data_IF_351103538775
#
_entry.id   IF_351103538775
#
_cell.length_a   1.000
_cell.length_b   1.000
_cell.length_c   1.000
_cell.angle_alpha   90.00
_cell.angle_beta   90.00
_cell.angle_gamma   90.00
#
_symmetry.space_group_name_H-M   'P 1'
#
loop_
_entity.id
_entity.type
_entity.pdbx_description
1 polymer ?
#
# COMPACT_ATOMS: atom_id res chain seq x y z
N UNK A 1 21.95 27.00 36.99
CA UNK A 1 22.14 26.43 36.04
C UNK A 1 21.40 25.11 35.64
N UNK A 2 20.30 25.49 35.56
CA UNK A 2 18.91 23.75 34.89
C UNK A 2 18.79 23.85 33.76
N UNK A 3 20.13 22.78 33.26
CA UNK A 3 19.68 22.35 31.78
C UNK A 3 18.40 21.88 31.21
N UNK A 4 18.20 22.63 30.38
CA UNK A 4 16.58 22.17 29.40
C UNK A 4 16.91 21.21 28.77
N UNK A 5 16.69 19.77 28.99
CA UNK A 5 16.96 18.63 28.29
C UNK A 5 15.74 18.78 27.17
N UNK A 6 16.64 19.11 25.81
CA UNK A 6 16.33 19.34 24.40
C UNK A 6 15.99 17.35 23.99
N UNK A 7 14.95 17.20 24.34
CA UNK A 7 14.16 15.39 24.37
C UNK A 7 13.91 15.95 22.31
N UNK A 8 15.39 15.64 21.75
CA UNK A 8 15.10 15.55 20.22
C UNK A 8 14.29 14.02 20.21
N UNK A 9 12.74 14.17 19.64
CA UNK A 9 12.02 12.96 19.30
C UNK A 9 12.81 12.80 18.19
N UNK A 10 13.04 11.29 17.80
CA UNK A 10 13.69 10.26 17.04
C UNK A 10 12.62 10.45 15.86
N UNK A 11 13.18 11.18 14.76
CA UNK A 11 12.37 11.64 13.41
C UNK A 11 11.76 10.12 13.14
N UNK A 12 10.55 9.90 12.82
CA UNK A 12 9.67 8.53 12.12
C UNK A 12 10.72 8.14 11.10
N UNK A 13 10.50 6.37 11.32
CA UNK A 13 11.38 5.98 10.58
C UNK A 13 10.64 5.30 8.98
N UNK A 14 9.58 6.32 8.95
CA UNK A 14 8.92 6.51 7.60
C UNK A 14 7.99 7.53 7.55
N UNK A 15 7.78 8.38 6.55
CA UNK A 15 7.25 9.55 6.22
C UNK A 15 5.94 9.59 6.84
N UNK A 16 4.85 10.30 7.44
CA UNK A 16 3.70 10.63 7.73
C UNK A 16 2.74 10.04 6.15
N UNK A 17 1.42 9.37 6.45
CA UNK A 17 1.11 8.53 5.57
C UNK A 17 -0.38 9.79 5.14
N UNK A 18 0.18 10.77 4.07
CA UNK A 18 -0.86 11.75 3.53
C UNK A 18 -1.12 10.99 1.63
N UNK A 19 -2.10 11.92 1.52
CA UNK A 19 -2.83 11.14 0.42
C UNK A 19 -1.87 11.61 -1.00
N UNK A 20 -0.93 12.53 -1.00
CA UNK A 20 0.12 13.06 -1.46
C UNK A 20 1.32 11.69 -2.18
N UNK A 21 1.98 11.63 -0.97
CA UNK A 21 2.97 10.56 -0.09
C UNK A 21 3.10 9.25 0.09
N UNK A 22 1.53 8.70 -0.59
CA UNK A 22 1.11 7.34 0.41
C UNK A 22 1.77 6.30 -0.68
N UNK A 23 1.93 6.66 -2.15
CA UNK A 23 2.86 5.43 -3.07
C UNK A 23 4.34 5.24 -2.31
N UNK A 24 5.12 6.67 -1.98
CA UNK A 24 6.18 6.43 -0.82
C UNK A 24 6.36 5.80 -0.06
N UNK A 25 5.47 6.38 1.10
CA UNK A 25 5.37 5.83 1.83
C UNK A 25 5.30 3.83 1.99
N UNK A 26 3.83 3.49 0.69
CA UNK A 26 3.74 2.13 1.13
C UNK A 26 5.29 1.17 0.61
N UNK A 27 5.57 1.65 -0.85
CA UNK A 27 7.04 1.56 -1.47
C UNK A 27 8.23 1.29 -0.52
N UNK A 28 7.48 2.63 0.20
CA UNK A 28 9.28 2.00 1.44
C UNK A 28 9.02 1.13 2.19
N UNK A 29 7.99 0.26 2.41
CA UNK A 29 8.05 -0.86 2.85
C UNK A 29 8.16 -1.65 2.66
N UNK A 30 9.05 -2.02 1.27
CA UNK A 30 9.45 -3.27 0.26
C UNK A 30 11.57 -2.85 1.12
N UNK A 31 11.83 -4.36 1.85
CA UNK A 31 12.73 -4.50 2.22
C UNK A 31 14.50 -4.84 1.30
N UNK A 32 15.43 -3.95 2.17
CA UNK A 32 16.65 -3.85 0.77
C UNK A 32 17.10 -5.08 0.10
N UNK A 33 16.20 -6.69 0.58
CA UNK A 33 16.77 -7.88 0.07
C UNK A 33 15.57 -8.10 -0.49
N UNK A 34 14.91 -7.45 -1.42
CA UNK A 34 13.68 -7.43 -2.16
C UNK A 34 14.45 -8.08 -3.55
N UNK A 35 14.30 -8.63 -4.13
CA UNK A 35 14.21 -9.07 -5.94
C UNK A 35 14.26 -7.83 -6.60
N UNK A 36 15.22 -7.05 -7.41
CA UNK A 36 15.01 -6.00 -8.19
C UNK A 36 13.77 -5.32 -9.35
N UNK A 37 13.67 -6.67 -9.65
CA UNK A 37 12.41 -6.72 -10.58
C UNK A 37 11.01 -7.12 -10.14
N UNK A 38 11.03 -7.48 -8.96
CA UNK A 38 10.13 -7.87 -8.31
C UNK A 38 9.56 -6.48 -7.51
N UNK A 39 10.61 -5.63 -7.00
CA UNK A 39 10.50 -4.25 -6.36
C UNK A 39 9.96 -3.20 -7.17
N UNK A 40 10.36 -3.37 -8.57
CA UNK A 40 9.69 -2.63 -9.89
C UNK A 40 8.20 -3.22 -10.36
N UNK A 41 7.83 -4.00 -10.56
CA UNK A 41 6.60 -4.91 -10.72
C UNK A 41 5.38 -3.99 -9.70
N UNK A 42 5.90 -4.45 -8.49
CA UNK A 42 4.92 -4.07 -7.06
C UNK A 42 5.41 -2.74 -7.32
N UNK A 43 6.16 -1.84 -7.19
CA UNK A 43 6.40 -0.52 -6.72
C UNK A 43 4.99 -0.11 -7.95
N UNK A 44 5.13 -0.67 -9.31
CA UNK A 44 4.04 -0.22 -10.47
C UNK A 44 2.85 -0.58 -10.39
N UNK A 45 2.46 -1.49 -9.44
CA UNK A 45 0.90 -2.25 -9.08
C UNK A 45 0.81 -1.29 -7.95
N UNK A 46 1.25 -0.69 -6.99
CA UNK A 46 0.91 -0.02 -6.06
C UNK A 46 0.47 1.32 -6.63
N UNK A 47 1.65 2.18 -7.17
CA UNK A 47 1.53 3.05 -7.54
C UNK A 47 -0.18 3.64 -8.54
N UNK A 48 -0.43 2.33 -9.05
CA UNK A 48 -1.77 2.58 -10.09
C UNK A 48 -2.94 2.48 -9.49
N UNK A 49 -3.25 1.62 -8.64
CA UNK A 49 -3.93 1.16 -7.12
C UNK A 49 -4.26 2.64 -6.59
N UNK A 50 -3.06 3.02 -5.67
CA UNK A 50 -3.03 4.42 -5.14
C UNK A 50 -3.83 5.28 -5.86
N UNK A 51 -3.54 5.65 -7.45
CA UNK A 51 -4.25 6.69 -8.65
C UNK A 51 -5.72 6.26 -8.46
N UNK A 52 -6.01 5.30 -8.72
CA UNK A 52 -7.28 5.00 -8.59
C UNK A 52 -7.99 5.36 -8.06
N UNK A 53 -7.71 5.18 -6.18
CA UNK A 53 -8.35 5.58 -4.95
C UNK A 53 -8.59 6.81 -4.96
N UNK A 54 -7.31 7.69 -5.39
CA UNK A 54 -7.64 9.08 -5.44
C UNK A 54 -8.90 9.83 -6.67
N UNK A 55 -9.14 9.00 -7.59
CA UNK A 55 -9.53 9.76 -9.03
C UNK A 55 -11.15 9.34 -8.27
N UNK A 56 -11.26 8.01 -7.81
CA UNK A 56 -12.73 7.66 -7.27
C UNK A 56 -13.55 8.38 -6.08
N UNK A 57 -12.27 8.85 -5.53
CA UNK A 57 -12.40 9.29 -3.92
C UNK A 57 -14.07 8.55 -3.41
N UNK A 58 -14.02 7.43 -2.78
CA UNK A 58 -14.25 6.48 -2.99
C UNK A 58 -15.23 6.63 -1.25
N UNK A 59 -16.26 6.34 -1.54
CA UNK A 59 -17.30 6.65 0.13
C UNK A 59 -16.41 5.19 0.69
N UNK A 60 -16.84 5.57 2.13
CA UNK A 60 -16.08 3.83 3.14
C UNK A 60 -16.95 3.00 3.14
N UNK A 61 -18.14 3.04 2.56
CA UNK A 61 -18.91 2.10 2.37
C UNK A 61 -18.77 1.44 0.66
N UNK A 62 -18.36 1.97 -0.03
CA UNK A 62 -17.25 1.60 -1.78
C UNK A 62 -16.77 0.81 -1.58
N UNK A 63 -15.45 1.78 -0.60
CA UNK A 63 -14.31 1.14 -0.60
C UNK A 63 -14.42 0.11 0.53
N UNK A 64 -15.12 -0.34 1.32
CA UNK A 64 -15.55 -2.00 1.71
C UNK A 64 -15.90 -2.41 1.26
N UNK A 65 -16.66 -2.25 -0.12
CA UNK A 65 -17.47 -3.09 -0.86
C UNK A 65 -16.45 -3.82 -1.46
N UNK A 66 -15.12 -2.98 -2.42
CA UNK A 66 -13.93 -3.63 -3.41
C UNK A 66 -12.94 -4.00 -2.42
N UNK A 67 -13.29 -3.85 -1.09
CA UNK A 67 -11.70 -4.86 -0.66
C UNK A 67 -12.94 -6.43 -0.21
N UNK A 68 -14.19 -6.12 0.21
CA UNK A 68 -14.74 -7.27 -0.25
C UNK A 68 -14.83 -8.55 -1.01
N UNK A 69 -15.06 -7.70 -2.16
CA UNK A 69 -14.96 -8.20 -4.17
C UNK A 69 -13.37 -8.73 -3.92
N UNK A 70 -12.26 -8.11 -3.96
CA UNK A 70 -11.10 -9.04 -3.87
C UNK A 70 -10.90 -10.27 -3.09
N UNK A 71 -10.96 -9.79 -1.69
CA UNK A 71 -10.74 -10.69 -1.02
C UNK A 71 -12.16 -11.88 -1.34
N UNK A 72 -13.27 -11.74 -1.78
CA UNK A 72 -13.69 -12.89 -2.53
C UNK A 72 -13.43 -13.51 -3.69
N UNK A 73 -12.46 -12.74 -4.42
CA UNK A 73 -11.74 -13.26 -5.29
C UNK A 73 -10.88 -14.08 -5.20
N UNK A 74 -9.86 -13.70 -3.83
CA UNK A 74 -8.74 -14.47 -3.55
C UNK A 74 -9.40 -15.97 -3.23
N UNK A 75 -10.48 -15.82 -1.96
CA UNK A 75 -11.22 -17.06 -1.54
C UNK A 75 -11.40 -17.86 -2.75
N UNK A 76 -11.65 -17.84 -3.61
CA UNK A 76 -12.32 -18.41 -4.81
C UNK A 76 -11.38 -19.09 -5.80
N UNK A 77 -10.00 -18.35 -5.55
CA UNK A 77 -8.79 -19.07 -6.15
C UNK A 77 -8.64 -20.61 -5.59
N UNK A 78 -8.38 -21.68 -6.56
CA UNK A 78 -7.65 -23.19 -6.11
C UNK A 78 -6.99 -23.41 -6.77
N UNK A 79 -6.46 -24.35 -6.59
CA UNK A 79 -5.41 -25.05 -7.78
C UNK A 79 -5.32 -25.28 -9.03
N UNK A 80 -7.30 -25.42 -9.58
CA UNK A 80 -6.83 -25.10 -10.64
C UNK A 80 -8.09 -24.02 -11.20
N UNK A 81 -8.13 -22.73 -10.66
CA UNK A 81 -8.91 -21.56 -10.80
C UNK A 81 -8.08 -20.82 -10.38
N UNK A 82 -7.39 -19.74 -10.88
CA UNK A 82 -6.80 -18.53 -10.38
C UNK A 82 -8.28 -17.46 -10.85
N UNK A 83 -8.45 -16.73 -9.88
CA UNK A 83 -9.46 -15.46 -10.14
C UNK A 83 -8.48 -14.53 -10.51
N UNK A 84 -7.45 -14.16 -9.69
CA UNK A 84 -6.68 -12.94 -10.07
C UNK A 84 -6.59 -12.88 -11.48
N UNK A 85 -5.92 -14.04 -12.51
CA UNK A 85 -5.89 -14.25 -13.46
C UNK A 85 -6.73 -13.91 -14.43
N UNK A 86 -8.26 -14.11 -14.29
CA UNK A 86 -9.09 -13.79 -14.47
C UNK A 86 -9.64 -12.46 -14.46
N UNK A 87 -9.04 -11.64 -13.51
CA UNK A 87 -9.95 -10.29 -12.84
C UNK A 87 -9.22 -8.98 -13.71
N UNK A 88 -7.60 -9.48 -14.52
CA UNK A 88 -6.69 -8.74 -14.34
C UNK A 88 -6.68 -8.79 -16.22
#
# INVERSE_FOLDING_TARGET
MSEERHITAKAPKYPYFTEEDSVDVVNARMGTDIDPRLREVMGTIVKHLHAAVKEIEPTHEEWLAGIKFLTQTGHMCTDWRQEFILLS
#
